data_IF_609777495877
#
_entry.id   IF_609777495877
#
_cell.length_a   1.000
_cell.length_b   1.000
_cell.length_c   1.000
_cell.angle_alpha   90.00
_cell.angle_beta   90.00
_cell.angle_gamma   90.00
#
_symmetry.space_group_name_H-M   'P 1'
#
loop_
_entity.id
_entity.type
_entity.pdbx_description
1 polymer ?
#
# COMPACT_ATOMS: atom_id res chain seq x y z
N UNK A 1 32.82 -6.59 15.23
CA UNK A 1 31.81 -6.37 14.20
C UNK A 1 31.26 -4.88 14.93
N UNK A 2 31.38 -4.24 13.94
CA UNK A 2 30.82 -2.71 14.53
C UNK A 2 29.31 -2.86 14.92
N UNK A 3 28.77 -1.84 15.58
CA UNK A 3 27.57 -1.93 16.02
C UNK A 3 26.20 -1.79 14.88
N UNK A 4 27.27 -0.84 14.14
CA UNK A 4 25.87 -0.88 12.84
C UNK A 4 26.29 -2.14 12.11
N UNK A 5 27.40 -3.27 12.02
CA UNK A 5 26.72 -4.19 11.29
C UNK A 5 26.04 -5.28 12.05
N UNK A 6 26.05 -5.04 13.34
CA UNK A 6 25.07 -6.03 14.30
C UNK A 6 23.83 -5.55 14.36
N UNK A 7 23.33 -3.91 14.19
CA UNK A 7 22.21 -3.57 13.93
C UNK A 7 21.65 -3.78 12.12
N UNK A 8 22.56 -3.62 11.33
CA UNK A 8 21.89 -3.56 10.05
C UNK A 8 21.76 -5.03 9.21
N UNK A 9 22.37 -6.04 9.92
CA UNK A 9 22.24 -7.43 9.49
C UNK A 9 20.94 -8.05 10.62
N UNK A 10 20.80 -7.56 11.65
CA UNK A 10 19.79 -7.75 12.37
C UNK A 10 18.72 -7.43 11.23
N UNK A 11 17.99 -6.12 11.25
CA UNK A 11 17.25 -5.38 10.19
C UNK A 11 17.12 -6.24 8.87
N UNK A 12 18.50 -6.65 8.56
CA UNK A 12 18.21 -7.58 7.01
C UNK A 12 17.45 -9.15 7.54
N UNK A 13 18.09 -9.91 8.40
CA UNK A 13 17.45 -11.16 8.53
C UNK A 13 15.82 -10.53 8.74
N UNK A 14 15.53 -9.92 9.84
CA UNK A 14 13.94 -9.99 10.05
C UNK A 14 13.31 -9.60 8.72
N UNK A 15 13.36 -8.61 8.10
CA UNK A 15 13.18 -7.90 7.07
C UNK A 15 13.13 -9.28 6.11
N UNK A 16 13.57 -10.04 5.43
CA UNK A 16 14.02 -11.07 4.65
C UNK A 16 13.44 -12.24 5.28
N UNK A 17 13.11 -12.35 6.20
CA UNK A 17 12.02 -13.55 7.15
C UNK A 17 10.52 -13.38 7.31
N UNK A 18 10.63 -11.99 7.22
CA UNK A 18 8.69 -11.30 7.03
C UNK A 18 8.50 -11.41 5.55
N UNK A 19 9.55 -10.53 4.58
CA UNK A 19 9.14 -10.97 3.09
C UNK A 19 9.30 -12.20 2.48
N UNK A 20 9.75 -13.73 3.26
CA UNK A 20 10.12 -15.02 3.12
C UNK A 20 8.46 -15.44 3.07
N UNK A 21 8.40 -15.05 4.18
CA UNK A 21 7.25 -15.47 5.07
C UNK A 21 5.60 -15.05 4.24
N UNK A 22 5.57 -13.80 3.97
CA UNK A 22 4.70 -13.09 2.86
C UNK A 22 4.94 -13.69 1.86
N UNK A 23 5.49 -14.03 0.93
CA UNK A 23 5.57 -15.12 -0.11
C UNK A 23 5.38 -16.35 -0.07
N UNK A 24 5.20 -16.92 0.84
CA UNK A 24 5.09 -17.98 1.13
C UNK A 24 3.17 -18.11 1.76
N UNK A 25 2.95 -16.77 2.60
CA UNK A 25 1.66 -16.86 2.69
C UNK A 25 0.55 -16.35 1.36
N UNK A 26 1.17 -16.04 0.37
CA UNK A 26 0.46 -15.48 -0.94
C UNK A 26 0.67 -16.62 -1.56
N UNK A 27 1.76 -17.53 -1.31
CA UNK A 27 1.99 -18.43 -2.33
C UNK A 27 0.52 -19.85 -1.98
N UNK A 28 0.43 -20.09 -0.61
CA UNK A 28 -0.78 -21.01 -0.03
C UNK A 28 -2.03 -20.14 -0.24
N UNK A 29 -2.13 -18.91 -0.48
CA UNK A 29 -3.34 -18.18 -0.85
C UNK A 29 -3.85 -18.40 -2.63
N UNK A 30 -3.23 -18.32 -3.22
CA UNK A 30 -3.42 -18.17 -4.68
C UNK A 30 -2.97 -19.58 -5.14
N UNK A 31 -2.71 -20.70 -4.27
CA UNK A 31 -2.58 -21.72 -5.00
C UNK A 31 -1.30 -22.28 -5.42
N UNK A 32 -0.96 -21.48 -6.02
CA UNK A 32 0.60 -21.50 -6.82
C UNK A 32 1.46 -20.12 -6.98
N UNK A 33 2.51 -20.43 -7.29
CA UNK A 33 3.13 -19.71 -7.59
C UNK A 33 3.72 -18.60 -8.95
N UNK A 34 2.78 -19.64 -9.31
CA UNK A 34 2.58 -18.65 -11.10
C UNK A 34 1.24 -17.69 -10.83
N UNK A 35 0.63 -17.45 -9.98
CA UNK A 35 -0.79 -16.67 -9.70
C UNK A 35 0.30 -15.76 -8.46
N UNK A 36 1.34 -15.50 -8.60
CA UNK A 36 1.60 -14.49 -8.19
C UNK A 36 1.29 -13.08 -8.44
N UNK A 37 1.24 -12.02 -7.62
CA UNK A 37 0.69 -10.58 -8.38
C UNK A 37 2.15 -9.51 -8.65
N UNK A 38 1.98 -8.75 -9.29
CA UNK A 38 3.05 -7.86 -9.73
C UNK A 38 3.78 -7.32 -8.47
N UNK A 39 2.51 -6.90 -7.25
CA UNK A 39 3.23 -6.14 -6.10
C UNK A 39 3.98 -7.22 -5.34
N UNK A 40 4.23 -8.64 -5.41
CA UNK A 40 5.52 -9.40 -5.12
C UNK A 40 6.18 -9.94 -6.25
N UNK A 41 6.33 -9.61 -7.19
CA UNK A 41 7.60 -9.35 -8.37
C UNK A 41 7.99 -8.02 -7.74
N UNK A 42 7.52 -7.01 -7.29
CA UNK A 42 8.16 -5.80 -7.00
C UNK A 42 8.72 -6.06 -5.43
N UNK A 43 7.86 -6.69 -4.57
CA UNK A 43 8.98 -6.85 -3.13
C UNK A 43 9.72 -8.00 -3.50
N UNK A 44 9.96 -8.51 -4.21
CA UNK A 44 11.24 -9.35 -4.69
C UNK A 44 12.08 -8.32 -5.06
N UNK A 45 12.33 -7.50 -6.30
CA UNK A 45 13.15 -6.67 -6.47
C UNK A 45 13.58 -5.48 -5.54
N UNK A 46 12.24 -5.01 -4.71
CA UNK A 46 13.35 -4.22 -3.88
C UNK A 46 13.77 -5.13 -2.94
N UNK A 47 13.77 -6.26 -2.49
CA UNK A 47 14.12 -6.87 -1.86
C UNK A 47 15.61 -7.30 -1.93
N UNK A 48 15.97 -7.58 -3.10
CA UNK A 48 17.42 -7.57 -3.81
C UNK A 48 18.38 -6.18 -4.15
N UNK A 49 17.39 -4.95 -4.37
CA UNK A 49 18.38 -3.96 -4.07
C UNK A 49 18.54 -3.25 -3.01
N UNK A 50 17.93 -3.91 -1.65
CA UNK A 50 17.78 -3.77 -0.20
C UNK A 50 18.82 -4.57 0.48
N UNK A 51 18.86 -5.53 -0.41
CA UNK A 51 20.26 -6.27 0.30
C UNK A 51 21.33 -5.91 -0.60
N UNK A 52 21.80 -4.90 -1.23
CA UNK A 52 22.65 -4.33 -2.35
C UNK A 52 22.96 -2.95 -1.13
N UNK A 53 21.89 -2.59 -1.05
CA UNK A 53 22.02 -1.32 0.07
C UNK A 53 22.83 -1.74 1.50
N UNK A 54 22.36 -2.63 2.25
CA UNK A 54 22.66 -2.83 3.40
C UNK A 54 24.56 -3.01 3.55
N UNK A 55 24.64 -3.96 2.11
CA UNK A 55 26.31 -4.79 2.03
C UNK A 55 26.81 -3.50 1.56
N UNK A 56 26.43 -2.40 0.62
CA UNK A 56 27.12 -0.98 0.56
C UNK A 56 27.00 -0.01 1.77
N UNK A 57 25.99 -0.48 2.65
CA UNK A 57 26.82 0.60 3.55
C UNK A 57 27.45 0.11 4.84
N UNK A 58 27.66 -1.47 4.78
CA UNK A 58 28.99 -2.10 5.39
C UNK A 58 30.01 -1.73 4.65
N UNK A 59 30.24 -1.23 3.43
CA UNK A 59 31.16 -1.09 2.43
C UNK A 59 31.56 0.98 3.12
N UNK A 60 30.41 1.27 3.10
CA UNK A 60 30.99 3.16 3.52
C UNK A 60 31.28 3.18 4.46
N UNK A 61 30.99 2.34 5.51
CA UNK A 61 31.33 2.18 6.85
C UNK A 61 32.64 1.86 7.02
N UNK A 62 33.58 1.39 6.57
CA UNK A 62 34.70 1.49 6.94
C UNK A 62 35.78 1.82 5.53
N UNK A 63 35.29 3.12 4.94
CA UNK A 63 36.06 3.52 3.61
C UNK A 63 35.71 4.97 3.63
N UNK A 64 36.78 5.81 3.70
CA UNK A 64 36.47 7.02 3.55
C UNK A 64 35.67 7.95 2.18
N UNK A 65 35.39 9.27 1.85
CA UNK A 65 34.81 9.11 0.70
C UNK A 65 35.69 11.02 0.33
N UNK A 66 35.09 11.28 -0.46
CA UNK A 66 35.47 12.72 -0.87
C UNK A 66 34.64 13.93 -0.10
N UNK A 67 33.60 13.59 0.59
CA UNK A 67 33.14 14.72 2.05
C UNK A 67 34.43 14.95 2.78
N UNK A 68 35.16 15.55 2.76
CA UNK A 68 36.62 15.40 3.68
C UNK A 68 35.95 16.98 4.78
N UNK A 69 36.11 16.60 6.19
CA UNK A 69 35.88 17.58 7.34
C UNK A 69 37.32 18.85 7.03
N UNK A 70 36.64 19.44 7.24
CA UNK A 70 37.22 20.90 7.35
C UNK A 70 38.60 21.31 7.78
N UNK A 71 38.78 20.49 8.82
CA UNK A 71 39.49 20.31 9.76
C UNK A 71 41.07 19.36 9.12
N UNK A 72 40.99 18.81 8.33
CA UNK A 72 41.44 17.48 7.53
C UNK A 72 42.37 18.72 6.52
N UNK A 73 43.76 18.89 6.54
CA UNK A 73 44.55 19.44 4.98
C UNK A 73 44.06 18.36 4.17
N UNK A 74 44.65 19.15 2.50
CA UNK A 74 44.43 18.53 1.11
C UNK A 74 45.27 18.22 0.66
N UNK A 75 46.68 17.70 2.06
CA UNK A 75 47.82 16.55 1.36
C UNK A 75 47.14 14.89 1.63
N UNK A 76 46.80 14.38 0.59
CA UNK A 76 46.32 12.61 0.97
C UNK A 76 47.50 12.39 0.23
N UNK A 77 47.66 10.93 0.45
CA UNK A 77 48.81 9.98 -0.31
C UNK A 77 48.07 9.72 -1.30
N UNK A 78 48.82 9.38 -2.49
CA UNK A 78 48.37 8.47 -3.95
C UNK A 78 47.00 7.20 -3.25
N UNK A 79 47.31 6.64 -2.70
CA UNK A 79 46.31 5.23 -1.75
C UNK A 79 45.33 5.81 -0.99
N UNK A 80 45.09 6.82 -0.14
CA UNK A 80 44.22 7.36 0.85
C UNK A 80 43.18 7.95 -0.82
N UNK A 81 44.06 8.44 -2.10
CA UNK A 81 43.24 9.05 -3.04
C UNK A 81 42.05 8.16 -3.55
N UNK A 82 42.79 6.95 -3.96
CA UNK A 82 42.25 6.00 -4.50
C UNK A 82 41.06 5.40 -3.75
N UNK A 83 40.93 4.89 -2.03
CA UNK A 83 40.26 4.46 -1.25
C UNK A 83 39.11 5.89 -1.65
N UNK A 84 39.13 7.21 -1.00
CA UNK A 84 38.17 7.51 -1.83
C UNK A 84 37.53 7.95 -2.72
N UNK A 85 38.20 8.19 -3.70
CA UNK A 85 37.38 7.73 -4.67
C UNK A 85 36.63 6.17 -5.00
N UNK A 86 37.08 4.97 -4.49
CA UNK A 86 36.53 4.14 -4.11
C UNK A 86 34.73 3.95 -3.27
N UNK A 87 35.04 4.67 -2.13
CA UNK A 87 33.60 4.75 -1.07
C UNK A 87 33.22 6.22 -1.77
N UNK A 88 33.59 6.96 -2.62
CA UNK A 88 32.33 7.91 -2.98
C UNK A 88 31.80 7.34 -4.44
N UNK A 89 31.88 6.18 -5.16
CA UNK A 89 31.48 5.58 -6.10
C UNK A 89 30.52 4.63 -5.14
N UNK A 90 30.85 4.19 -3.51
CA UNK A 90 29.76 3.51 -3.33
C UNK A 90 29.17 3.99 -2.73
N UNK A 91 29.20 5.36 -2.10
CA UNK A 91 28.22 6.46 -1.42
C UNK A 91 26.99 6.56 -3.12
N UNK A 92 27.58 6.61 -4.26
CA UNK A 92 26.25 6.91 -5.36
C UNK A 92 25.76 5.69 -5.31
N UNK A 93 26.06 4.43 -5.81
CA UNK A 93 25.37 2.96 -4.96
C UNK A 93 24.52 3.18 -4.57
N UNK A 94 24.39 3.27 -2.77
CA UNK A 94 23.71 2.79 -1.98
C UNK A 94 23.06 4.21 -2.27
N UNK A 95 22.86 5.37 -2.30
CA UNK A 95 22.17 6.41 -2.67
C UNK A 95 21.00 5.70 -3.19
N UNK A 96 21.50 5.42 -4.65
CA UNK A 96 20.82 4.86 -5.44
C UNK A 96 19.56 3.73 -4.87
N UNK A 97 20.19 2.73 -4.17
CA UNK A 97 19.78 1.42 -3.46
C UNK A 97 18.40 1.94 -2.94
N UNK A 98 19.43 2.75 -2.22
CA UNK A 98 18.06 3.79 -1.16
C UNK A 98 16.87 4.00 -1.73
N UNK A 99 17.08 5.23 -3.02
CA UNK A 99 15.52 5.88 -3.84
C UNK A 99 15.31 4.59 -4.46
N UNK A 100 15.54 3.97 -5.02
CA UNK A 100 14.65 2.81 -5.69
C UNK A 100 14.24 1.90 -4.14
N UNK A 101 15.04 1.73 -3.17
CA UNK A 101 14.21 0.78 -2.42
C UNK A 101 13.16 1.49 -1.86
N UNK A 102 13.00 2.80 -1.82
CA UNK A 102 12.16 3.34 -0.79
C UNK A 102 10.75 3.64 -1.87
N UNK A 103 10.72 3.60 -3.04
CA UNK A 103 10.15 4.50 -4.49
C UNK A 103 9.23 3.16 -4.36
N UNK A 104 9.56 1.70 -4.69
CA UNK A 104 9.62 0.45 -5.24
C UNK A 104 8.73 0.07 -3.85
N UNK A 105 8.89 0.74 -2.42
CA UNK A 105 8.14 -0.02 -1.37
C UNK A 105 6.68 1.41 -1.39
N UNK A 106 6.51 2.23 -1.99
CA UNK A 106 5.33 3.23 -1.87
C UNK A 106 4.49 2.95 -3.05
N UNK A 107 5.51 2.23 -4.37
CA UNK A 107 4.81 1.51 -5.24
C UNK A 107 4.13 0.05 -5.01
N UNK A 108 4.24 -0.47 -4.40
CA UNK A 108 3.66 -1.71 -3.45
C UNK A 108 2.79 -1.22 -2.45
N UNK A 109 3.05 -0.65 -2.02
CA UNK A 109 1.85 -0.02 -0.88
C UNK A 109 0.98 0.73 -1.86
N UNK A 110 1.08 1.95 -2.76
CA UNK A 110 -0.34 2.00 -3.59
C UNK A 110 -0.92 1.23 -4.73
N UNK A 111 -0.16 0.07 -4.80
CA UNK A 111 -0.80 -1.06 -5.36
C UNK A 111 -1.58 -1.83 -4.65
N UNK A 112 -1.17 -2.12 -3.08
CA UNK A 112 -2.05 -2.80 -2.33
C UNK A 112 -3.77 -1.80 -1.95
N UNK A 113 -3.06 -0.52 -1.82
CA UNK A 113 -4.21 0.63 -1.46
C UNK A 113 -5.45 0.29 -2.83
N UNK A 114 -4.94 0.31 -4.01
CA UNK A 114 -5.54 0.21 -5.15
C UNK A 114 -6.86 -0.96 -5.14
N UNK A 115 -6.06 -2.05 -4.46
CA UNK A 115 -7.25 -2.92 -4.11
C UNK A 115 -8.58 -3.04 -2.71
N UNK A 116 -7.79 -2.08 -2.33
CA UNK A 116 -8.60 -1.91 -0.74
C UNK A 116 -10.05 -0.74 -1.41
N UNK A 117 -9.45 -0.07 -2.20
CA UNK A 117 -10.41 1.24 -2.39
C UNK A 117 -11.47 1.14 -3.40
N UNK A 118 -12.48 1.24 -3.37
CA UNK A 118 -13.86 0.81 -3.77
C UNK A 118 -14.39 2.11 -4.24
N UNK A 119 -14.23 3.37 -3.55
CA UNK A 119 -15.12 4.53 -4.09
C UNK A 119 -14.43 5.54 -5.14
N UNK A 120 -15.18 5.98 -5.85
CA UNK A 120 -14.57 6.84 -6.78
C UNK A 120 -14.07 8.25 -6.41
N UNK A 121 -14.25 8.48 -5.13
CA UNK A 121 -13.11 9.56 -4.81
C UNK A 121 -12.11 8.90 -4.15
N UNK A 122 -12.24 7.84 -3.49
CA UNK A 122 -10.78 7.01 -2.95
C UNK A 122 -9.83 6.96 -4.06
N UNK A 123 -9.95 6.24 -5.24
CA UNK A 123 -9.34 6.00 -6.67
C UNK A 123 -9.04 6.95 -7.20
N UNK A 124 -9.63 8.35 -7.14
CA UNK A 124 -9.08 9.30 -7.68
C UNK A 124 -7.76 9.87 -6.49
N UNK A 125 -8.44 10.03 -5.53
CA UNK A 125 -7.04 10.35 -4.50
C UNK A 125 -6.04 9.65 -4.73
N UNK A 126 -6.38 8.01 -4.84
CA UNK A 126 -5.32 7.30 -5.08
C UNK A 126 -4.29 7.44 -6.32
N UNK A 127 -4.72 7.75 -7.26
CA UNK A 127 -4.06 8.10 -8.40
C UNK A 127 -3.61 9.08 -8.97
N UNK A 128 -3.91 10.15 -7.92
CA UNK A 128 -2.88 11.69 -7.18
C UNK A 128 -2.14 11.57 -6.75
N UNK A 129 -1.79 10.78 -5.61
CA UNK A 129 -1.09 10.21 -5.41
C UNK A 129 0.07 9.30 -5.37
N UNK A 130 -0.30 8.03 -6.28
CA UNK A 130 0.64 7.35 -7.45
C UNK A 130 1.27 8.47 -8.37
N UNK A 131 0.72 9.39 -8.93
CA UNK A 131 1.13 10.13 -9.86
C UNK A 131 2.29 10.93 -9.26
N UNK A 132 2.23 11.73 -7.93
CA UNK A 132 2.74 12.54 -7.32
C UNK A 132 4.35 11.19 -7.24
N UNK A 133 3.87 10.34 -6.61
CA UNK A 133 5.37 9.83 -6.32
C UNK A 133 5.96 9.19 -7.71
N UNK A 134 5.54 8.73 -8.25
CA UNK A 134 6.11 8.32 -10.03
C UNK A 134 6.97 9.58 -10.41
N UNK A 135 6.31 10.62 -10.20
CA UNK A 135 6.80 12.10 -10.77
C UNK A 135 7.92 12.57 -9.79
N UNK A 136 7.88 12.16 -8.55
CA UNK A 136 8.73 12.78 -7.40
C UNK A 136 10.26 11.72 -7.98
N UNK A 137 9.74 10.23 -8.49
CA UNK A 137 11.10 9.18 -8.41
C UNK A 137 11.86 9.51 -9.89
N UNK A 138 10.97 10.23 -10.95
CA UNK A 138 11.60 10.67 -12.40
C UNK A 138 12.40 11.88 -11.63
N UNK A 139 12.09 13.07 -11.00
CA UNK A 139 12.39 14.05 -10.60
C UNK A 139 13.83 14.00 -9.52
N UNK A 140 13.74 12.89 -9.10
CA UNK A 140 15.04 12.17 -8.15
C UNK A 140 15.98 11.95 -8.96
N UNK A 141 15.76 10.84 -9.68
CA UNK A 141 16.64 10.60 -10.92
C UNK A 141 17.11 11.14 -11.67
N UNK A 142 16.28 11.92 -12.43
CA UNK A 142 16.65 13.12 -13.50
C UNK A 142 18.02 14.19 -12.86
N UNK A 143 17.41 14.68 -11.62
CA UNK A 143 18.44 15.88 -11.24
C UNK A 143 19.85 15.34 -10.85
N UNK A 144 19.81 14.04 -9.83
CA UNK A 144 20.43 13.29 -8.90
C UNK A 144 21.73 13.24 -9.93
N UNK A 145 21.30 12.33 -11.30
CA UNK A 145 22.55 11.94 -12.57
C UNK A 145 22.66 12.70 -13.36
N UNK A 146 21.68 13.75 -14.01
CA UNK A 146 21.72 14.98 -14.69
C UNK A 146 21.99 16.25 -14.72
N UNK A 147 21.65 16.98 -13.16
CA UNK A 147 21.09 18.15 -13.05
C UNK A 147 22.41 18.78 -11.97
N UNK A 148 22.23 18.27 -10.72
CA UNK A 148 22.68 19.14 -9.46
C UNK A 148 24.73 18.93 -9.17
N UNK A 149 25.35 17.67 -10.25
CA UNK A 149 26.52 18.10 -10.08
C UNK A 149 27.24 17.84 -11.22
N UNK A 150 27.73 18.75 -12.22
CA UNK A 150 28.78 18.67 -13.49
C UNK A 150 29.86 19.83 -13.37
N UNK A 151 30.71 18.68 -14.14
CA UNK A 151 30.77 17.45 -14.22
C UNK A 151 30.53 16.07 -13.73
N UNK A 152 29.98 14.53 -13.98
CA UNK A 152 29.21 13.87 -13.05
C UNK A 152 30.38 13.28 -12.74
N UNK A 153 31.65 13.09 -13.14
CA UNK A 153 33.06 12.70 -12.38
C UNK A 153 33.19 13.38 -11.43
N UNK A 154 32.64 14.43 -10.95
CA UNK A 154 32.66 15.10 -9.14
C UNK A 154 32.16 14.26 -8.45
N UNK A 155 31.41 14.02 -8.15
CA UNK A 155 30.78 13.09 -7.40
C UNK A 155 31.77 11.91 -6.66
N UNK A 156 33.07 11.56 -7.47
CA UNK A 156 34.31 10.58 -6.58
C UNK A 156 35.38 11.69 -7.13
N UNK A 157 35.74 12.77 -7.28
CA UNK A 157 36.54 13.65 -7.53
C UNK A 157 37.12 13.89 -6.48
N UNK A 158 38.46 13.66 -5.75
CA UNK A 158 39.01 13.92 -4.24
C UNK A 158 40.28 15.26 -4.98
N UNK A 159 40.40 16.12 -4.31
CA UNK A 159 39.31 17.22 -3.89
C UNK A 159 38.29 17.56 -5.26
N UNK A 160 36.90 17.41 -4.43
CA UNK A 160 36.00 17.86 -5.68
C UNK A 160 36.13 19.23 -6.15
N UNK A 161 36.26 19.81 -7.32
CA UNK A 161 36.01 21.16 -7.70
C UNK A 161 34.66 22.54 -7.19
N UNK A 162 33.84 21.44 -6.92
CA UNK A 162 32.17 21.98 -5.98
C UNK A 162 32.08 20.97 -5.05
N UNK A 163 31.84 21.65 -3.59
CA UNK A 163 30.95 21.19 -2.59
C UNK A 163 29.95 20.89 -3.20
N UNK A 164 28.83 21.02 -4.09
CA UNK A 164 27.47 20.66 -3.90
C UNK A 164 28.18 18.96 -4.53
N UNK A 165 28.71 18.90 -5.23
CA UNK A 165 28.65 17.28 -5.59
C UNK A 165 29.14 16.29 -4.54
N UNK A 166 29.94 16.82 -3.39
CA UNK A 166 30.59 15.89 -2.24
C UNK A 166 29.48 16.04 -1.12
N UNK A 167 28.61 17.25 -0.63
CA UNK A 167 27.62 17.30 -0.16
C UNK A 167 26.30 16.68 -0.01
N UNK A 168 26.55 16.88 -1.75
CA UNK A 168 24.43 16.46 -2.18
C UNK A 168 23.35 17.38 -1.68
N UNK A 169 23.80 18.36 -1.41
CA UNK A 169 23.04 19.28 -0.27
C UNK A 169 21.85 19.20 -1.07
N UNK A 170 21.74 19.60 -2.55
CA UNK A 170 20.27 19.81 -3.15
C UNK A 170 19.38 18.26 -3.08
N UNK A 171 20.31 17.13 -3.11
CA UNK A 171 19.41 15.48 -3.71
C UNK A 171 19.46 15.86 -1.98
N UNK A 172 19.59 16.35 -0.64
CA UNK A 172 19.22 15.46 0.74
C UNK A 172 18.25 16.56 0.76
N UNK A 173 17.82 17.91 0.58
CA UNK A 173 17.01 18.44 1.16
C UNK A 173 15.79 18.07 -0.03
N UNK A 174 15.65 17.60 -1.50
CA UNK A 174 14.49 17.63 -2.44
C UNK A 174 14.17 16.29 -1.63
N UNK A 175 14.95 15.08 -1.80
CA UNK A 175 15.01 13.94 -1.01
C UNK A 175 14.42 13.85 0.55
N UNK A 176 14.46 14.99 1.09
CA UNK A 176 13.56 14.81 2.64
C UNK A 176 11.91 15.33 2.11
N UNK A 177 11.62 16.37 1.06
CA UNK A 177 10.33 16.55 1.03
C UNK A 177 9.97 15.89 0.29
N UNK A 178 10.02 15.20 -0.55
CA UNK A 178 9.21 14.27 -1.55
C UNK A 178 9.04 12.98 -0.90
N UNK A 179 10.06 12.50 -0.14
CA UNK A 179 10.24 11.24 0.94
C UNK A 179 9.01 11.42 1.81
N UNK A 180 8.93 12.23 2.48
CA UNK A 180 8.47 12.78 3.97
C UNK A 180 6.87 12.89 3.08
N UNK A 181 6.60 13.80 2.88
CA UNK A 181 5.30 14.33 1.92
C UNK A 181 4.49 12.84 1.29
N UNK A 182 5.56 12.59 0.44
CA UNK A 182 4.75 10.91 0.02
C UNK A 182 4.39 10.17 0.95
N UNK A 183 5.13 9.96 1.92
CA UNK A 183 4.44 8.90 3.05
C UNK A 183 3.30 9.42 3.88
N UNK A 184 3.44 10.92 4.20
CA UNK A 184 2.41 11.40 4.58
C UNK A 184 1.19 11.48 3.54
N UNK A 185 0.96 11.37 2.60
CA UNK A 185 0.17 11.46 1.72
C UNK A 185 -0.67 9.71 1.46
N UNK A 186 0.66 8.68 1.81
CA UNK A 186 0.06 7.60 1.44
C UNK A 186 -0.50 6.89 2.60
N UNK A 187 -0.23 6.92 4.25
CA UNK A 187 -0.73 7.05 5.11
C UNK A 187 -2.12 7.41 5.11
N UNK A 188 -2.26 9.03 4.82
CA UNK A 188 -3.58 9.32 4.56
C UNK A 188 -5.04 8.79 3.97
N UNK A 189 -4.26 8.30 2.89
CA UNK A 189 -5.29 7.23 2.08
C UNK A 189 -6.36 6.40 2.77
N UNK A 190 -5.86 5.44 4.02
CA UNK A 190 -6.91 4.90 4.24
C UNK A 190 -7.05 4.94 5.68
N UNK A 191 -6.43 6.07 6.23
CA UNK A 191 -7.26 6.83 7.33
C UNK A 191 -8.64 7.06 7.39
N UNK A 192 -9.67 7.60 6.55
CA UNK A 192 -10.79 7.89 6.45
C UNK A 192 -11.67 6.58 6.62
N UNK A 193 -11.46 5.33 5.74
CA UNK A 193 -11.61 4.30 6.14
C UNK A 193 -11.79 3.37 6.86
N UNK A 194 -10.85 3.51 8.32
CA UNK A 194 -10.48 3.07 9.39
C UNK A 194 -11.46 3.97 10.67
N UNK A 195 -11.52 5.06 10.31
CA UNK A 195 -12.44 5.64 11.21
C UNK A 195 -13.88 5.70 10.89
N UNK A 196 -14.67 5.57 9.38
CA UNK A 196 -15.98 4.83 9.43
C UNK A 196 -16.01 3.17 10.30
N UNK A 197 -14.93 2.60 9.76
CA UNK A 197 -15.31 1.11 10.61
C UNK A 197 -15.12 0.38 11.73
N UNK A 198 -16.27 0.16 12.61
CA UNK A 198 -16.50 -0.15 13.84
C UNK A 198 -15.40 -1.63 13.43
N UNK A 199 -14.49 -2.51 13.82
CA UNK A 199 -13.61 -2.87 13.84
C UNK A 199 -13.40 -3.71 15.46
N UNK A 200 -13.56 -4.97 15.63
CA UNK A 200 -13.36 -5.35 17.21
C UNK A 200 -12.19 -4.98 17.50
N UNK A 201 -12.20 -4.95 19.01
CA UNK A 201 -10.36 -4.48 19.57
C UNK A 201 -9.27 -4.96 19.09
N UNK A 202 -9.45 -6.55 18.74
CA UNK A 202 -8.57 -7.11 18.42
C UNK A 202 -7.74 -6.68 16.84
N UNK A 203 -8.54 -6.73 15.93
CA UNK A 203 -8.43 -5.74 14.58
C UNK A 203 -7.98 -4.48 14.76
N UNK A 204 -8.59 -3.56 15.65
CA UNK A 204 -8.18 -2.05 15.35
C UNK A 204 -6.20 -2.34 16.36
N UNK A 205 -6.31 -3.53 17.18
CA UNK A 205 -5.07 -3.21 17.67
C UNK A 205 -3.73 -3.35 16.88
N UNK A 206 -4.05 -4.34 15.71
CA UNK A 206 -3.37 -5.06 14.53
C UNK A 206 -2.69 -3.61 13.42
N UNK A 207 -3.85 -3.63 13.32
CA UNK A 207 -4.19 -1.93 12.34
C UNK A 207 -3.40 -0.72 12.53
N UNK A 208 -3.69 -0.78 14.20
CA UNK A 208 -2.32 0.95 15.02
C UNK A 208 -1.39 0.35 15.02
N UNK A 209 -0.62 -0.87 14.96
CA UNK A 209 0.38 -1.24 14.72
C UNK A 209 1.40 -1.26 13.43
N UNK A 210 0.13 -1.65 12.34
CA UNK A 210 0.69 -1.08 10.99
C UNK A 210 0.77 0.52 10.73
N UNK A 211 0.22 0.91 11.11
CA UNK A 211 -0.15 2.38 11.46
C UNK A 211 1.30 3.61 11.84
N UNK A 212 1.59 2.84 13.30
CA UNK A 212 2.45 3.52 14.27
C UNK A 212 3.78 3.04 13.39
N UNK A 213 3.81 1.57 13.00
CA UNK A 213 5.33 1.55 12.13
C UNK A 213 5.90 2.28 10.88
N UNK A 214 4.52 2.46 10.43
CA UNK A 214 4.40 3.72 9.20
C UNK A 214 4.55 4.81 9.29
N UNK A 215 4.29 5.69 10.91
CA UNK A 215 4.83 6.42 11.16
C UNK A 215 6.28 7.13 11.88
N UNK A 216 6.30 6.04 12.42
CA UNK A 216 8.16 5.17 12.76
C UNK A 216 8.93 5.28 11.24
N UNK A 217 8.50 4.96 10.50
CA UNK A 217 9.22 5.01 9.15
C UNK A 217 9.09 6.63 8.87
N UNK A 218 8.38 7.47 8.86
CA UNK A 218 8.60 8.85 9.09
C UNK A 218 9.65 9.37 9.32
N UNK A 219 9.02 9.02 10.88
CA UNK A 219 10.14 9.65 12.08
C UNK A 219 11.75 8.99 11.54
N UNK A 220 11.89 7.99 11.01
CA UNK A 220 13.16 7.52 10.66
C UNK A 220 13.75 8.22 9.59
N UNK A 221 13.48 8.86 8.92
CA UNK A 221 13.37 9.40 7.28
C UNK A 221 13.94 10.93 8.13
N UNK A 222 12.95 11.56 9.03
CA UNK A 222 13.18 12.78 9.15
C UNK A 222 14.41 12.93 10.25
N UNK A 223 14.85 11.90 11.40
CA UNK A 223 16.07 11.45 11.76
C UNK A 223 17.52 11.68 11.38
N UNK A 224 16.89 10.63 9.98
CA UNK A 224 18.19 10.55 9.12
C UNK A 224 18.35 12.12 8.70
N UNK A 225 17.91 12.79 7.84
CA UNK A 225 18.22 13.99 7.33
C UNK A 225 18.72 14.87 7.98
N UNK A 226 18.05 15.00 9.29
CA UNK A 226 18.18 16.10 10.67
C UNK A 226 19.71 15.71 11.06
N UNK A 227 20.05 14.25 10.94
CA UNK A 227 21.37 14.44 11.28
C UNK A 227 22.89 14.26 10.24
N UNK A 228 22.21 13.92 8.75
CA UNK A 228 22.70 14.43 7.62
C UNK A 228 23.34 15.81 7.39
N UNK A 229 22.39 16.53 8.09
CA UNK A 229 22.52 18.07 7.44
C UNK A 229 23.41 18.77 9.23
N UNK A 230 22.99 18.22 10.32
CA UNK A 230 23.94 18.40 11.36
C UNK A 230 24.86 18.21 11.94
N UNK A 231 25.27 16.49 11.29
CA UNK A 231 26.39 15.87 11.53
C UNK A 231 27.00 14.98 10.43
N UNK A 232 27.12 15.58 9.30
CA UNK A 232 27.99 14.98 7.90
C UNK A 232 28.89 14.03 8.49
N UNK A 233 29.63 14.39 8.73
CA UNK A 233 30.67 13.16 9.81
C UNK A 233 30.57 12.57 10.86
N UNK A 234 29.24 12.65 11.10
CA UNK A 234 28.86 11.46 12.28
C UNK A 234 28.38 10.33 11.84
N UNK A 235 28.46 9.44 12.61
CA UNK A 235 27.95 8.08 12.30
C UNK A 235 26.11 7.61 12.73
N UNK A 236 25.71 8.82 13.06
CA UNK A 236 24.03 8.86 13.86
C UNK A 236 22.86 8.63 12.68
N UNK A 237 23.33 9.05 10.94
CA UNK A 237 22.61 9.63 9.98
C UNK A 237 22.54 8.14 9.38
N UNK A 238 23.71 7.39 10.03
CA UNK A 238 23.76 6.09 9.02
C UNK A 238 22.83 4.90 9.67
N UNK A 239 22.65 4.90 11.08
CA UNK A 239 22.04 3.87 11.66
C UNK A 239 20.05 4.56 11.36
N UNK A 240 19.87 5.79 11.34
CA UNK A 240 18.73 6.09 10.83
C UNK A 240 18.33 6.07 9.44
N UNK A 241 19.32 6.01 8.31
CA UNK A 241 19.25 5.46 7.04
C UNK A 241 18.83 3.91 6.67
N UNK A 242 19.54 2.83 7.63
CA UNK A 242 19.22 1.55 7.46
C UNK A 242 17.91 1.46 8.13
N UNK A 243 17.20 1.70 9.60
CA UNK A 243 15.90 1.99 10.08
C UNK A 243 14.91 2.39 8.90
N UNK A 244 15.10 3.74 8.30
CA UNK A 244 14.28 4.03 7.48
C UNK A 244 13.70 3.29 6.41
N UNK A 245 15.20 2.22 5.96
CA UNK A 245 14.62 1.32 4.32
C UNK A 245 14.03 0.07 4.99
N UNK A 246 14.51 -0.05 6.41
CA UNK A 246 13.83 -1.64 7.31
C UNK A 246 13.01 -1.56 7.55
N UNK A 247 12.24 -0.21 7.85
CA UNK A 247 11.02 -0.03 8.45
C UNK A 247 10.16 -0.15 7.70
N UNK A 248 10.25 0.71 6.38
CA UNK A 248 9.66 1.17 5.08
C UNK A 248 9.43 -0.71 4.34
N UNK A 249 10.12 -1.57 4.22
CA UNK A 249 10.41 -2.90 4.22
C UNK A 249 9.19 -3.48 4.89
N UNK A 250 9.39 -3.55 6.21
CA UNK A 250 8.36 -4.27 7.33
C UNK A 250 6.93 -3.80 6.84
N UNK A 251 6.89 -2.21 6.98
CA UNK A 251 5.27 -1.41 6.81
C UNK A 251 4.83 -2.23 5.17
N UNK A 252 5.64 -2.66 4.21
CA UNK A 252 4.49 -3.32 2.99
C UNK A 252 4.17 -4.39 2.71
N UNK A 253 5.11 -5.24 3.97
CA UNK A 253 4.75 -6.74 4.26
C UNK A 253 3.76 -7.61 5.19
N UNK A 254 4.08 -6.72 6.28
CA UNK A 254 3.64 -6.96 7.74
C UNK A 254 1.97 -7.19 7.19
N UNK A 255 0.92 -6.42 6.83
CA UNK A 255 -0.19 -6.84 6.13
C UNK A 255 -0.08 -8.24 5.97
N UNK A 256 0.16 -8.49 5.29
CA UNK A 256 0.11 -9.87 3.92
C UNK A 256 0.54 -10.97 5.19
N UNK A 257 1.20 -10.65 5.69
CA UNK A 257 1.88 -12.12 6.60
C UNK A 257 0.71 -12.20 7.65
N UNK A 258 0.06 -11.46 7.69
CA UNK A 258 -0.55 -11.44 9.18
C UNK A 258 -2.17 -12.59 8.62
N UNK A 259 -2.50 -13.21 8.04
CA UNK A 259 -2.99 -14.33 7.14
C UNK A 259 -2.17 -15.77 7.38
N UNK A 260 -1.52 -15.60 7.44
CA UNK A 260 -0.31 -16.62 7.50
C UNK A 260 -0.41 -16.94 9.66
N UNK A 261 -0.20 -15.33 10.03
CA UNK A 261 -0.22 -15.54 11.51
C UNK A 261 -1.35 -16.14 12.41
N UNK A 262 -1.98 -16.08 11.78
CA UNK A 262 -3.77 -16.55 12.41
C UNK A 262 -3.38 -18.10 11.99
N UNK A 263 -3.09 -18.09 11.03
CA UNK A 263 -3.02 -20.03 10.51
C UNK A 263 -2.25 -20.69 11.33
N UNK A 264 -0.67 -20.33 11.33
CA UNK A 264 -0.15 -20.62 12.17
C UNK A 264 -0.34 -20.82 13.39
N UNK A 265 -0.42 -20.03 14.01
CA UNK A 265 -0.40 -19.75 15.64
C UNK A 265 -2.04 -20.64 16.10
N UNK A 266 -2.41 -21.16 15.16
CA UNK A 266 -3.79 -21.70 15.55
C UNK A 266 -4.41 -20.83 16.69
N UNK A 267 -4.64 -19.77 16.22
CA UNK A 267 -5.37 -18.55 16.99
C UNK A 267 -6.63 -18.85 16.75
N UNK A 268 -7.48 -19.87 17.09
CA UNK A 268 -8.90 -20.43 17.12
C UNK A 268 -9.93 -19.74 16.22
N UNK A 269 -10.00 -20.02 15.18
CA UNK A 269 -10.87 -19.12 14.53
C UNK A 269 -11.71 -18.15 14.95
N UNK A 270 -11.81 -17.17 14.47
CA UNK A 270 -12.44 -15.90 14.80
C UNK A 270 -13.75 -15.64 14.39
N UNK A 271 -14.42 -17.08 13.90
CA UNK A 271 -15.54 -17.31 14.06
C UNK A 271 -16.56 -18.02 15.46
N UNK A 272 -17.79 -17.09 15.80
CA UNK A 272 -18.20 -17.31 17.06
C UNK A 272 -18.06 -19.01 17.45
N UNK A 273 -17.31 -19.32 19.06
CA UNK A 273 -17.73 -20.30 20.01
C UNK A 273 -18.88 -19.98 21.00
N UNK A 274 -19.46 -19.13 20.01
CA UNK A 274 -21.10 -18.61 20.76
C UNK A 274 -21.97 -19.91 20.88
N UNK A 275 -21.67 -21.06 21.59
CA UNK A 275 -22.52 -22.13 21.82
C UNK A 275 -24.30 -21.53 22.66
N UNK A 276 -24.75 -21.12 21.86
CA UNK A 276 -26.11 -21.33 22.41
C UNK A 276 -26.82 -21.79 22.12
N UNK A 277 -26.49 -23.28 23.26
CA UNK A 277 -27.63 -24.26 23.08
C UNK A 277 -29.29 -23.61 23.49
N UNK A 278 -29.69 -23.12 22.36
CA UNK A 278 -31.41 -23.04 22.07
C UNK A 278 -31.82 -24.52 22.66
N UNK A 279 -31.98 -25.27 24.20
CA UNK A 279 -32.82 -26.47 24.05
C UNK A 279 -34.49 -25.63 23.81
N UNK A 280 -35.08 -25.56 22.90
CA UNK A 280 -35.96 -26.14 22.22
C UNK A 280 -36.75 -27.81 22.89
N UNK A 281 -37.31 -27.13 23.83
CA UNK A 281 -38.07 -28.23 24.75
C UNK A 281 -39.43 -27.81 23.79
N UNK A 282 -39.44 -28.61 22.65
CA UNK A 282 -40.33 -29.23 21.61
C UNK A 282 -41.82 -29.79 22.69
N UNK A 283 -42.98 -29.41 22.99
CA UNK A 283 -43.71 -30.22 24.04
C UNK A 283 -44.82 -30.70 23.13
N UNK A 284 -44.07 -31.79 22.27
CA UNK A 284 -45.40 -32.87 21.91
C UNK A 284 -46.42 -33.32 22.63
N UNK A 285 -47.68 -32.89 22.57
CA UNK A 285 -48.85 -33.40 23.27
C UNK A 285 -48.95 -34.74 22.50
N UNK A 286 -48.86 -35.63 22.70
CA UNK A 286 -49.11 -36.83 21.87
C UNK A 286 -50.46 -37.54 22.87
N UNK A 287 -51.87 -37.73 21.59
CA UNK A 287 -52.72 -38.29 22.27
C UNK A 287 -52.73 -39.36 22.17
N UNK A 288 -53.26 -39.55 23.33
CA UNK A 288 -53.59 -41.27 23.89
C UNK A 288 -54.24 -42.18 22.50
N UNK A 289 -53.05 -43.41 22.47
CA UNK A 289 -53.55 -44.31 21.15
C UNK A 289 -52.88 -45.84 21.79
N UNK A 290 -53.80 -46.74 22.38
CA UNK A 290 -53.43 -48.00 22.86
C UNK A 290 -53.00 -48.99 21.96
N UNK A 291 -52.10 -49.28 21.33
CA UNK A 291 -51.80 -50.79 20.62
C UNK A 291 -50.71 -50.92 20.87
N UNK A 292 -50.26 -52.62 21.45
CA UNK A 292 -49.30 -53.08 21.76
C UNK A 292 -48.30 -53.85 20.54
N UNK A 293 -47.32 -54.06 20.40
CA UNK A 293 -46.36 -54.77 20.07
C UNK A 293 -45.05 -54.75 20.83
N UNK A 294 -44.45 -55.79 21.04
CA UNK A 294 -43.06 -56.46 21.56
C UNK A 294 -42.22 -56.51 20.51
N UNK A 295 -40.97 -55.96 21.09
CA UNK A 295 -39.69 -57.22 20.64
C UNK A 295 -38.60 -56.53 19.61
N UNK A 296 -37.53 -56.82 20.34
CA UNK A 296 -35.75 -56.28 19.52
C UNK A 296 -34.87 -55.29 20.34
N UNK A 297 -34.04 -56.47 21.04
CA UNK A 297 -33.23 -56.31 21.09
C UNK A 297 -31.99 -56.42 20.51
N UNK A 298 -30.68 -55.84 20.18
CA UNK A 298 -29.53 -55.15 20.80
C UNK A 298 -28.47 -54.64 20.01
N UNK A 299 -27.54 -53.69 20.40
CA UNK A 299 -25.83 -53.60 20.25
C UNK A 299 -25.31 -52.78 18.86
N UNK A 300 -24.95 -51.78 18.41
CA UNK A 300 -24.08 -51.30 19.50
C UNK A 300 -23.16 -51.31 18.11
N UNK A 301 -22.42 -50.06 17.46
CA UNK A 301 -20.89 -49.80 17.31
C UNK A 301 -20.45 -49.14 16.14
N UNK A 302 -20.51 -47.93 15.96
CA UNK A 302 -19.08 -47.43 14.80
C UNK A 302 -19.21 -46.35 13.97
N UNK A 303 -19.36 -45.35 14.62
CA UNK A 303 -19.45 -43.87 14.44
C UNK A 303 -18.10 -43.48 13.33
N UNK A 304 -18.15 -43.09 12.14
CA UNK A 304 -17.07 -42.70 11.49
C UNK A 304 -18.17 -41.25 10.63
N UNK A 305 -17.14 -40.37 11.38
CA UNK A 305 -18.22 -39.16 10.79
C UNK A 305 -17.67 -38.90 9.64
N UNK A 306 -18.47 -38.95 8.06
CA UNK A 306 -17.95 -38.44 6.83
C UNK A 306 -18.69 -37.13 7.09
N UNK A 307 -17.75 -36.22 7.05
CA UNK A 307 -18.77 -34.67 6.52
C UNK A 307 -19.57 -34.49 5.71
N UNK A 308 -20.82 -34.70 5.99
CA UNK A 308 -22.19 -34.32 4.58
C UNK A 308 -22.20 -32.54 5.30
N UNK A 309 -21.70 -31.85 4.71
CA UNK A 309 -22.52 -30.82 4.30
C UNK A 309 -22.20 -30.02 2.88
N UNK A 310 -22.33 -30.38 1.84
CA UNK A 310 -22.66 -29.05 0.63
C UNK A 310 -23.54 -29.87 -0.81
N UNK A 311 -23.73 -30.92 -0.55
CA UNK A 311 -24.39 -31.46 -1.98
C UNK A 311 -25.86 -32.12 -2.07
N UNK A 312 -26.48 -31.56 -1.21
CA UNK A 312 -28.06 -31.22 -0.82
C UNK A 312 -28.85 -29.88 -0.90
N UNK A 313 -28.42 -29.19 -1.66
CA UNK A 313 -29.31 -27.82 -2.42
C UNK A 313 -29.67 -28.02 -3.72
N UNK A 314 -29.53 -29.47 -3.91
CA UNK A 314 -29.44 -29.44 -5.64
C UNK A 314 -30.54 -30.67 -5.71
N UNK A 315 -31.18 -31.22 -4.94
CA UNK A 315 -32.24 -32.52 -5.26
C UNK A 315 -33.85 -31.95 -4.72
N UNK A 316 -34.16 -31.17 -4.62
CA UNK A 316 -35.78 -30.86 -4.69
C UNK A 316 -35.87 -29.78 -5.65
N UNK A 317 -36.99 -30.44 -6.25
CA UNK A 317 -37.96 -28.86 -7.25
C UNK A 317 -38.60 -28.32 -6.21
N UNK A 318 -37.77 -27.09 -5.77
CA UNK A 318 -38.74 -26.07 -5.40
C UNK A 318 -39.05 -24.97 -5.92
N UNK A 319 -40.70 -24.71 -6.37
CA UNK A 319 -40.92 -24.03 -7.32
C UNK A 319 -40.75 -22.55 -6.92
N UNK A 320 -39.92 -22.28 -8.13
CA UNK A 320 -39.48 -20.74 -8.19
C UNK A 320 -40.72 -19.32 -7.98
N UNK A 321 -41.47 -19.05 -6.53
CA UNK A 321 -42.21 -18.21 -6.52
C UNK A 321 -41.76 -16.95 -6.78
N UNK A 322 -41.67 -15.86 -7.69
CA UNK A 322 -41.18 -14.72 -7.92
C UNK A 322 -42.07 -13.65 -7.11
N UNK A 323 -41.44 -13.18 -6.08
CA UNK A 323 -41.88 -12.06 -5.03
C UNK A 323 -41.77 -10.62 -5.88
N UNK A 324 -41.36 -10.33 -6.91
CA UNK A 324 -41.34 -9.28 -7.50
C UNK A 324 -41.24 -9.16 -9.07
N UNK A 325 -42.24 -8.51 -10.05
CA UNK A 325 -42.19 -8.46 -11.21
C UNK A 325 -42.29 -6.99 -11.46
N UNK A 326 -41.35 -6.45 -12.03
CA UNK A 326 -41.40 -5.28 -12.43
C UNK A 326 -41.45 -4.86 -13.77
N UNK A 327 -42.75 -4.88 -14.40
CA UNK A 327 -43.03 -4.55 -15.53
C UNK A 327 -42.91 -3.07 -15.83
N UNK A 328 -41.93 -2.62 -16.97
CA UNK A 328 -41.97 -1.62 -17.29
C UNK A 328 -42.96 -1.24 -18.60
N UNK A 329 -43.86 -0.27 -18.90
CA UNK A 329 -44.26 -0.19 -20.14
C UNK A 329 -43.94 0.46 -20.18
N UNK A 330 -43.61 1.07 -21.48
CA UNK A 330 -43.04 2.51 -22.10
C UNK A 330 -44.07 2.71 -23.02
N UNK A 331 -45.11 3.65 -22.95
CA UNK A 331 -46.08 4.19 -23.66
C UNK A 331 -45.46 5.08 -24.54
N UNK A 332 -45.02 4.59 -25.73
CA UNK A 332 -44.67 6.06 -27.02
C UNK A 332 -46.41 5.94 -27.45
N UNK A 333 -46.60 7.31 -27.82
CA UNK A 333 -47.77 7.65 -28.24
C UNK A 333 -47.16 8.15 -29.21
N UNK A 334 -47.17 7.30 -30.41
CA UNK A 334 -47.59 7.65 -31.83
C UNK A 334 -48.92 8.35 -32.28
N UNK A 335 -48.26 9.56 -32.99
CA UNK A 335 -49.49 11.05 -33.17
C UNK A 335 -49.53 10.36 -34.80
N UNK A 336 -50.89 9.80 -34.83
CA UNK A 336 -51.66 9.62 -36.07
C UNK A 336 -51.57 11.04 -37.04
N UNK A 337 -51.50 10.85 -38.39
CA UNK A 337 -52.01 11.03 -39.41
C UNK A 337 -52.30 12.77 -39.89
N UNK A 338 -51.77 13.19 -41.02
CA UNK A 338 -51.96 14.34 -41.35
C UNK A 338 -53.35 14.28 -41.97
N UNK A 339 -54.01 15.52 -42.04
CA UNK A 339 -55.01 15.52 -42.63
C UNK A 339 -54.76 17.52 -42.53
N UNK A 340 -55.05 17.58 -43.69
CA UNK A 340 -55.08 19.82 -44.21
C UNK A 340 -56.29 20.19 -44.21
N UNK A 341 -55.95 21.74 -43.96
CA UNK A 341 -56.60 22.93 -43.56
C UNK A 341 -58.37 23.24 -44.20
N UNK A 342 -58.96 23.77 -43.49
CA UNK A 342 -59.01 25.28 -43.90
C UNK A 342 -58.97 26.46 -43.00
N UNK A 343 -58.88 27.71 -43.94
CA UNK A 343 -58.70 28.96 -43.56
C UNK A 343 -59.34 29.65 -42.61
N UNK A 344 -58.31 31.01 -41.91
CA UNK A 344 -59.06 32.32 -41.86
C UNK A 344 -59.84 32.68 -40.86
N UNK A 345 -59.97 33.72 -39.49
CA UNK A 345 -59.27 34.83 -40.09
C UNK A 345 -59.26 34.89 -38.57
N UNK A 346 -58.69 35.91 -38.43
CA UNK A 346 -57.45 37.56 -37.53
C UNK A 346 -58.98 37.88 -37.02
N UNK A 347 -58.81 38.51 -35.79
CA UNK A 347 -58.99 39.33 -35.40
C UNK A 347 -57.68 39.91 -33.88
N UNK A 348 -56.95 40.36 -32.90
CA UNK A 348 -57.23 41.99 -33.22
C UNK A 348 -56.94 42.59 -31.63
N UNK A 349 -55.98 43.31 -31.67
CA UNK A 349 -55.33 43.53 -30.77
C UNK A 349 -55.78 44.06 -29.11
N UNK A 350 -55.31 43.91 -28.25
CA UNK A 350 -55.58 44.93 -27.02
C UNK A 350 -54.07 45.03 -26.21
N UNK A 351 -54.22 46.62 -26.50
CA UNK A 351 -52.94 47.44 -26.54
C UNK A 351 -51.80 47.49 -24.96
N UNK A 352 -50.49 47.31 -25.11
CA UNK A 352 -49.53 47.99 -24.31
C UNK A 352 -49.52 48.90 -24.58
N UNK A 353 -49.19 50.07 -23.60
CA UNK A 353 -48.94 51.37 -24.52
C UNK A 353 -47.50 51.54 -23.65
N UNK A 354 -46.70 51.66 -24.15
CA UNK A 354 -44.88 52.50 -23.68
C UNK A 354 -44.40 53.37 -24.43
N UNK A 355 -44.56 54.67 -24.15
CA UNK A 355 -43.91 55.54 -24.99
C UNK A 355 -42.27 55.66 -24.64
N UNK A 356 -41.83 55.54 -26.21
CA UNK A 356 -40.66 56.41 -26.69
C UNK A 356 -39.15 56.28 -25.75
N UNK A 357 -38.55 55.86 -26.84
CA UNK A 357 -37.13 56.75 -27.12
C UNK A 357 -36.33 56.36 -28.73
N UNK A 358 -36.85 57.12 -29.57
CA UNK A 358 -35.53 57.32 -30.85
C UNK A 358 -34.21 57.25 -30.67
N UNK A 359 -33.44 56.36 -30.94
CA UNK A 359 -32.27 57.33 -31.76
C UNK A 359 -31.99 56.62 -33.51
N UNK A 360 -31.22 57.20 -34.48
CA UNK A 360 -30.94 56.54 -35.67
C UNK A 360 -29.79 56.50 -35.76
N UNK A 361 -29.57 55.15 -35.89
CA UNK A 361 -28.68 54.82 -37.26
C UNK A 361 -27.10 55.74 -38.06
N UNK A 362 -26.37 55.09 -37.46
CA UNK A 362 -24.92 55.28 -37.69
C UNK A 362 -24.05 54.30 -38.28
#
# INVERSE_FOLDING_TARGET
MSALAVESWSWFGLCVLVVTARLISRTILHGSVKNLQIDDALIVFATCIYTVLIVGMQVIANTNSNLIPPEHGLDFDPEDIKERIHGSKMVLVVEQCMCVTIWTIKACLLIMYSRLTTTRKQVLTLKIVAAYVAFSFVFMEVFYLGVWCRPFSEYWAVPPGNVQCSAATNHLITNAFFNISSDLMIIAIPLPIFIQVQLPLKKKVILCGIFGLGMFTILSAVLNKFYSFTQPFGSLWTFWYIREASTAMLTANIPFTWTLLQRAFKLRSFAGSGHHRSRSRTTYHQFNGTVASRFGRHSTAGDLNRAESQENINKGEVPLEIWQNTRIEVSSTESPGVEEMPSMPVPGMEKAVLPGKRYPSG
#
